data_IF_126430808686
#
_entry.id   IF_126430808686
#
_cell.length_a   1.000
_cell.length_b   1.000
_cell.length_c   1.000
_cell.angle_alpha   90.00
_cell.angle_beta   90.00
_cell.angle_gamma   90.00
#
_symmetry.space_group_name_H-M   'P 1'
#
loop_
_entity.id
_entity.type
_entity.pdbx_description
1 polymer ?
#
# COMPACT_ATOMS: atom_id res chain seq x y z
N UNK A 1 -9.43 35.80 -60.14
CA UNK A 1 -9.69 35.44 -58.05
C UNK A 1 -10.90 34.25 -58.22
N UNK A 2 -10.19 33.26 -57.39
CA UNK A 2 -11.53 32.37 -57.28
C UNK A 2 -11.44 32.44 -55.43
N UNK A 3 -12.02 32.21 -54.67
CA UNK A 3 -12.13 32.12 -53.11
C UNK A 3 -12.56 30.99 -53.15
N UNK A 4 -11.27 29.41 -52.38
CA UNK A 4 -12.09 28.42 -52.82
C UNK A 4 -12.89 28.43 -51.11
N UNK A 5 -13.12 27.40 -50.27
CA UNK A 5 -13.80 27.41 -49.44
C UNK A 5 -12.98 27.02 -48.24
N UNK A 6 -12.64 27.30 -47.37
CA UNK A 6 -11.87 27.15 -46.03
C UNK A 6 -12.16 26.02 -45.47
N UNK A 7 -11.92 24.43 -45.25
CA UNK A 7 -11.98 23.45 -44.32
C UNK A 7 -12.34 24.31 -42.88
N UNK A 8 -13.57 24.37 -42.15
CA UNK A 8 -13.17 24.78 -40.91
C UNK A 8 -12.74 23.36 -39.98
N UNK A 9 -11.42 22.83 -39.77
CA UNK A 9 -11.54 22.27 -38.92
C UNK A 9 -11.19 22.67 -37.78
N UNK A 10 -12.65 21.82 -37.26
CA UNK A 10 -13.01 22.00 -35.72
C UNK A 10 -12.12 21.13 -34.51
N UNK A 11 -10.75 21.93 -34.09
CA UNK A 11 -10.08 21.51 -33.24
C UNK A 11 -11.37 20.95 -31.99
N UNK A 12 -11.62 19.42 -31.71
CA UNK A 12 -12.80 19.59 -30.63
C UNK A 12 -11.26 19.27 -29.47
N UNK A 13 -11.09 20.31 -28.58
CA UNK A 13 -9.60 20.03 -27.49
C UNK A 13 -10.76 19.53 -26.16
N UNK A 14 -9.77 18.51 -26.13
CA UNK A 14 -10.86 17.63 -24.94
C UNK A 14 -9.98 18.21 -23.48
N UNK A 15 -11.15 18.70 -22.70
CA UNK A 15 -10.50 19.88 -21.65
C UNK A 15 -10.21 18.32 -20.91
N UNK A 16 -8.89 17.54 -20.55
CA UNK A 16 -8.82 16.53 -19.41
C UNK A 16 -9.03 17.30 -18.07
N UNK A 17 -10.03 17.38 -17.72
CA UNK A 17 -10.36 17.45 -15.91
C UNK A 17 -9.62 16.55 -15.08
N UNK A 18 -8.64 17.67 -14.30
CA UNK A 18 -7.89 16.85 -13.18
C UNK A 18 -8.81 15.78 -12.31
N UNK A 19 -8.79 14.34 -12.86
CA UNK A 19 -9.60 13.45 -11.86
C UNK A 19 -8.88 13.70 -10.65
N UNK A 20 -10.12 13.96 -9.94
CA UNK A 20 -10.18 13.82 -8.85
C UNK A 20 -9.64 12.78 -8.00
N UNK A 21 -8.40 12.47 -7.14
CA UNK A 21 -8.39 11.39 -6.74
C UNK A 21 -7.96 11.42 -4.73
N UNK A 22 -8.54 10.43 -4.56
CA UNK A 22 -8.10 10.72 -3.09
C UNK A 22 -6.77 10.20 -2.60
N UNK A 23 -6.01 10.57 -1.55
CA UNK A 23 -4.89 9.90 -1.28
C UNK A 23 -5.06 9.78 -0.19
N UNK A 24 -4.88 8.35 0.49
CA UNK A 24 -4.80 7.72 2.07
C UNK A 24 -3.62 7.17 2.21
N UNK A 25 -3.15 6.95 3.59
CA UNK A 25 -1.88 7.13 4.20
C UNK A 25 -2.31 5.90 5.16
N UNK A 26 -1.49 4.82 5.32
CA UNK A 26 -1.23 3.83 6.31
C UNK A 26 0.13 3.00 6.90
N UNK A 27 -0.14 2.39 7.66
CA UNK A 27 1.41 2.61 8.60
C UNK A 27 0.98 1.25 9.02
N UNK A 28 2.23 0.18 8.65
CA UNK A 28 2.25 -1.25 9.29
C UNK A 28 2.87 -1.41 10.57
N UNK A 29 3.17 -2.20 11.04
CA UNK A 29 4.18 -2.58 12.53
C UNK A 29 4.36 -3.66 12.70
N UNK A 30 5.41 -3.85 12.46
CA UNK A 30 5.91 -5.40 12.52
C UNK A 30 6.95 -5.41 13.97
N UNK A 31 7.06 -7.34 14.12
CA UNK A 31 7.83 -7.23 15.02
C UNK A 31 8.82 -6.65 15.07
N UNK A 32 10.27 -7.29 16.05
CA UNK A 32 11.37 -6.71 16.00
C UNK A 32 11.82 -5.13 15.88
N UNK A 33 10.83 -4.41 15.83
CA UNK A 33 11.07 -3.11 15.87
C UNK A 33 10.79 -2.46 14.30
N UNK A 34 10.14 -3.42 13.19
CA UNK A 34 9.87 -3.16 12.27
C UNK A 34 8.70 -2.15 11.81
N UNK A 35 8.55 -1.82 10.74
CA UNK A 35 7.34 -0.55 10.24
C UNK A 35 7.49 -0.59 8.95
N UNK A 36 6.52 0.03 8.58
CA UNK A 36 6.31 0.31 7.13
C UNK A 36 5.67 1.53 6.98
N UNK A 37 5.34 2.26 6.66
CA UNK A 37 4.93 3.57 6.07
C UNK A 37 4.44 3.73 4.36
N UNK A 38 3.01 3.61 3.82
CA UNK A 38 2.44 3.61 2.98
C UNK A 38 1.63 4.96 2.38
N UNK A 39 1.60 4.92 0.78
CA UNK A 39 0.78 5.78 0.66
C UNK A 39 -0.08 5.07 -0.24
N UNK A 40 -1.41 5.54 -0.55
CA UNK A 40 -2.38 4.89 -1.90
C UNK A 40 -2.80 5.88 -2.61
N UNK A 41 -3.17 6.08 -3.80
CA UNK A 41 -4.27 7.12 -4.42
C UNK A 41 -5.30 6.23 -5.81
N UNK A 42 -6.64 6.39 -5.48
CA UNK A 42 -7.45 6.22 -6.48
C UNK A 42 -8.28 7.11 -6.79
N UNK A 43 -9.54 7.21 -7.89
CA UNK A 43 -10.56 7.80 -8.46
C UNK A 43 -11.49 7.79 -7.25
N UNK A 44 -11.34 8.98 -6.43
CA UNK A 44 -12.74 9.55 -5.70
C UNK A 44 -14.01 8.86 -5.80
N UNK A 45 -14.64 8.29 -7.04
CA UNK A 45 -15.51 8.02 -7.54
C UNK A 45 -15.81 6.54 -7.14
N UNK A 46 -14.93 5.96 -6.30
CA UNK A 46 -14.50 5.03 -5.97
C UNK A 46 -14.77 4.68 -4.29
N UNK A 47 -15.03 5.71 -3.79
CA UNK A 47 -14.86 5.59 -1.76
C UNK A 47 -16.35 5.16 -1.95
N UNK A 48 -16.74 4.82 -2.25
CA UNK A 48 -18.43 3.73 -2.06
C UNK A 48 -18.40 2.03 -2.78
N UNK A 49 -17.51 2.04 -3.86
CA UNK A 49 -17.41 1.17 -4.14
C UNK A 49 -17.28 -0.52 -3.52
N UNK A 50 -17.53 -1.50 -3.83
CA UNK A 50 -17.26 -2.41 -2.76
C UNK A 50 -15.60 -2.75 -2.76
N UNK A 51 -15.00 -2.51 -3.71
CA UNK A 51 -13.41 -2.40 -3.46
C UNK A 51 -13.03 -1.44 -4.66
N UNK A 52 -11.32 -1.23 -4.17
CA UNK A 52 -10.54 -0.96 -5.10
C UNK A 52 -9.59 -1.97 -4.99
N UNK A 53 -9.55 -2.25 -6.12
CA UNK A 53 -8.37 -3.27 -7.29
C UNK A 53 -7.02 -2.44 -7.55
N UNK A 54 -5.92 -3.51 -7.87
CA UNK A 54 -4.71 -2.84 -8.68
C UNK A 54 -5.09 -1.99 -9.91
N UNK A 55 -5.90 -2.38 -10.37
CA UNK A 55 -6.19 -1.74 -11.53
C UNK A 55 -6.61 -0.13 -11.67
N UNK A 56 -7.43 0.21 -10.22
CA UNK A 56 -7.85 1.32 -10.09
C UNK A 56 -6.93 2.17 -8.99
N UNK A 57 -5.63 1.65 -8.91
CA UNK A 57 -5.11 2.67 -8.15
C UNK A 57 -3.91 2.80 -9.34
N UNK A 58 -3.42 4.67 -9.10
CA UNK A 58 -2.95 5.46 -9.89
C UNK A 58 -1.89 5.80 -8.88
N UNK A 59 -1.21 5.47 -7.79
CA UNK A 59 -0.17 5.73 -7.22
C UNK A 59 0.10 4.63 -5.86
N UNK A 60 1.02 4.19 -5.69
CA UNK A 60 1.26 3.12 -4.51
C UNK A 60 2.40 3.24 -3.93
N UNK A 61 3.21 3.74 -3.12
CA UNK A 61 4.34 3.75 -1.98
C UNK A 61 4.30 3.21 -0.55
N UNK A 62 5.60 2.38 -0.71
CA UNK A 62 5.51 1.85 0.72
C UNK A 62 7.73 2.23 0.97
N UNK A 63 7.21 2.28 2.55
CA UNK A 63 8.88 2.56 2.80
C UNK A 63 8.87 1.91 4.15
N UNK A 64 9.71 1.41 3.98
CA UNK A 64 9.93 0.40 5.00
C UNK A 64 11.51 0.93 6.38
N UNK A 65 10.93 0.85 7.37
CA UNK A 65 12.13 1.10 8.84
C UNK A 65 12.40 0.17 9.68
N UNK A 66 13.35 0.32 10.11
CA UNK A 66 13.99 -0.82 11.17
C UNK A 66 14.04 0.05 12.77
N UNK A 67 13.83 0.14 13.65
CA UNK A 67 13.72 1.54 14.93
C UNK A 67 14.23 2.54 14.38
N UNK A 68 13.37 3.32 13.70
CA UNK A 68 13.08 4.37 12.72
C UNK A 68 14.18 4.98 11.51
N UNK A 69 14.98 4.17 11.68
CA UNK A 69 16.21 3.96 10.65
C UNK A 69 15.68 3.49 9.11
N UNK A 70 15.35 4.56 8.20
CA UNK A 70 14.93 3.88 6.42
C UNK A 70 15.48 2.48 6.36
N UNK A 71 15.10 1.42 5.84
CA UNK A 71 15.79 -0.32 5.30
C UNK A 71 15.56 -0.10 3.98
N UNK A 72 14.38 0.60 3.38
CA UNK A 72 13.98 0.70 1.84
C UNK A 72 13.03 1.26 1.54
N UNK A 73 12.18 1.01 0.11
CA UNK A 73 11.04 1.22 0.03
C UNK A 73 10.79 0.58 -1.59
N UNK A 74 9.58 0.44 -1.90
CA UNK A 74 9.24 0.49 -3.29
C UNK A 74 7.70 1.29 -3.59
N UNK A 75 7.66 1.33 -5.06
CA UNK A 75 6.07 2.31 -5.74
C UNK A 75 6.01 1.46 -7.07
N UNK A 76 4.61 1.92 -7.24
CA UNK A 76 4.15 1.61 -8.85
C UNK A 76 4.77 1.85 -9.74
N UNK A 77 5.44 2.77 -9.62
CA UNK A 77 6.73 3.25 -10.39
C UNK A 77 8.05 2.56 -10.75
N UNK A 78 7.98 1.53 -10.33
CA UNK A 78 9.44 0.42 -9.93
C UNK A 78 8.55 -1.15 -10.46
N UNK A 79 6.82 -1.01 -10.99
CA UNK A 79 6.65 -2.38 -11.04
C UNK A 79 7.02 -3.14 -12.53
N UNK A 80 7.65 -4.16 -12.49
CA UNK A 80 7.75 -5.18 -13.54
C UNK A 80 6.59 -6.21 -14.04
N UNK A 81 6.76 -7.23 -14.78
CA UNK A 81 6.24 -8.24 -14.90
C UNK A 81 6.52 -9.29 -14.55
N UNK A 82 7.13 -9.46 -13.41
CA UNK A 82 7.71 -10.14 -12.65
C UNK A 82 7.25 -9.67 -11.12
N UNK A 83 6.74 -8.85 -11.10
CA UNK A 83 6.58 -8.15 -9.38
C UNK A 83 5.42 -8.85 -9.12
N UNK A 84 5.52 -9.29 -7.90
CA UNK A 84 4.09 -10.22 -6.85
C UNK A 84 3.22 -8.82 -6.48
N UNK A 85 2.70 -8.37 -7.39
CA UNK A 85 1.49 -7.31 -7.26
C UNK A 85 -0.04 -7.88 -7.18
N UNK A 86 -0.81 -7.36 -6.15
CA UNK A 86 -2.25 -7.24 -5.48
C UNK A 86 -2.36 -6.68 -4.56
N UNK A 87 -3.57 -5.97 -5.17
CA UNK A 87 -4.19 -5.30 -3.98
C UNK A 87 -5.70 -5.20 -4.15
N UNK A 88 -6.44 -5.57 -2.85
CA UNK A 88 -7.72 -5.79 -2.60
C UNK A 88 -8.10 -4.85 -1.74
N UNK A 89 -8.65 -3.84 -1.80
CA UNK A 89 -8.86 -2.28 -0.71
C UNK A 89 -10.60 -2.31 -0.41
N UNK A 90 -11.01 -2.55 0.83
CA UNK A 90 -12.53 -1.88 0.76
C UNK A 90 -12.20 -0.14 1.27
N UNK A 91 -12.74 0.17 0.50
CA UNK A 91 -13.01 2.06 0.89
C UNK A 91 -14.22 2.63 1.74
N UNK A 92 -15.02 1.59 2.13
CA UNK A 92 -15.98 1.76 3.32
C UNK A 92 -15.42 2.02 4.29
N UNK A 93 -14.65 0.69 4.54
CA UNK A 93 -14.09 0.21 6.26
C UNK A 93 -12.94 0.76 5.85
N UNK A 94 -12.40 1.33 5.12
CA UNK A 94 -10.71 2.08 4.83
C UNK A 94 -9.19 1.04 5.10
N UNK A 95 -9.44 -0.24 4.95
CA UNK A 95 -8.86 -0.96 5.35
C UNK A 95 -8.27 -2.55 4.22
N UNK A 96 -7.03 -2.74 3.85
CA UNK A 96 -6.84 -3.91 2.94
C UNK A 96 -7.51 -4.70 3.59
N UNK A 97 -7.84 -5.96 2.28
CA UNK A 97 -8.37 -7.26 2.83
C UNK A 97 -7.07 -8.53 2.97
N UNK A 98 -7.19 -8.96 3.98
CA UNK A 98 -6.97 -9.90 4.17
C UNK A 98 -6.87 -11.48 4.06
N UNK A 99 -6.80 -12.11 2.46
CA UNK A 99 -7.33 -12.91 2.25
C UNK A 99 -7.43 -14.21 2.92
N UNK A 100 -6.51 -14.65 3.57
CA UNK A 100 -6.41 -15.16 4.69
C UNK A 100 -4.84 -16.68 4.26
N UNK A 101 -5.04 -17.57 4.96
CA UNK A 101 -4.35 -18.65 4.87
C UNK A 101 -4.04 -19.34 3.56
N UNK A 102 -2.67 -19.30 2.93
CA UNK A 102 -2.75 -19.63 1.32
C UNK A 102 -3.16 -18.88 0.84
N UNK A 103 -3.53 -17.83 0.85
CA UNK A 103 -3.60 -16.54 -0.30
C UNK A 103 -2.70 -15.15 0.13
N UNK A 104 -2.42 -14.76 -0.46
CA UNK A 104 -1.61 -13.27 -0.35
C UNK A 104 -2.61 -12.11 -0.44
N UNK A 105 -2.28 -10.96 -0.30
CA UNK A 105 -1.96 -9.66 -0.65
C UNK A 105 -0.93 -8.86 -0.85
N UNK A 106 -0.07 -9.15 -2.21
CA UNK A 106 1.28 -8.87 -2.64
C UNK A 106 1.21 -7.26 -3.06
N UNK A 107 2.79 -6.70 -2.08
CA UNK A 107 2.98 -5.49 -3.00
C UNK A 107 4.41 -5.32 -3.16
N UNK A 108 4.88 -6.25 -3.68
CA UNK A 108 6.86 -6.48 -4.69
C UNK A 108 7.27 -7.94 -3.71
N UNK A 109 6.08 -8.56 -2.93
CA UNK A 109 7.22 -9.60 -2.29
C UNK A 109 6.38 -10.77 -2.60
N UNK A 110 6.63 -11.75 -3.56
CA UNK A 110 5.84 -12.91 -3.58
C UNK A 110 5.66 -13.55 -2.17
N UNK A 111 4.56 -14.37 -1.97
CA UNK A 111 4.45 -15.06 -0.72
C UNK A 111 5.15 -15.55 -0.27
N UNK A 112 6.51 -15.78 -0.33
CA UNK A 112 7.26 -16.48 0.26
C UNK A 112 8.94 -15.44 0.38
N UNK A 113 8.80 -14.04 0.18
CA UNK A 113 9.32 -12.62 0.98
C UNK A 113 10.85 -12.88 0.50
N UNK A 114 10.99 -13.35 -0.84
CA UNK A 114 12.74 -13.55 -1.01
C UNK A 114 12.86 -12.99 -2.45
N UNK A 115 11.88 -11.92 -3.09
CA UNK A 115 12.06 -11.67 -3.65
C UNK A 115 12.16 -10.17 -4.61
N UNK A 116 11.90 -9.33 -3.28
CA UNK A 116 12.29 -7.93 -2.85
C UNK A 116 13.34 -7.25 -3.63
N UNK A 117 14.09 -7.57 -4.18
CA UNK A 117 15.50 -6.69 -4.93
C UNK A 117 16.42 -6.94 -3.92
N UNK A 118 18.01 -6.62 -4.49
CA UNK A 118 19.12 -6.32 -3.86
C UNK A 118 19.57 -5.17 -4.46
N UNK A 119 19.89 -4.40 -3.75
CA UNK A 119 18.75 -3.88 -2.32
C UNK A 119 17.38 -3.31 -2.49
N UNK A 120 16.69 -3.63 -1.85
CA UNK A 120 15.06 -3.38 -1.63
C UNK A 120 14.51 -3.99 -0.48
N UNK A 121 13.31 -3.91 -0.68
CA UNK A 121 12.17 -3.75 0.42
C UNK A 121 10.91 -4.42 -0.17
N UNK A 122 10.68 -4.93 0.54
CA UNK A 122 8.97 -5.80 0.30
C UNK A 122 7.97 -6.19 1.23
N UNK A 123 7.00 -5.97 1.34
CA UNK A 123 5.85 -6.56 1.89
C UNK A 123 4.68 -7.49 1.48
N UNK A 124 4.63 -8.40 2.55
CA UNK A 124 3.75 -9.50 1.99
C UNK A 124 3.16 -9.71 3.49
N UNK A 125 1.04 -9.36 2.40
CA UNK A 125 0.56 -9.66 4.14
C UNK A 125 -0.41 -11.08 3.18
N UNK A 126 -0.58 -12.31 4.15
CA UNK A 126 -1.15 -13.15 4.22
C UNK A 126 -0.54 -14.43 3.95
N UNK A 127 -0.65 -15.96 3.42
CA UNK A 127 0.32 -17.17 3.21
C UNK A 127 0.88 -17.11 4.68
N UNK A 128 0.45 -16.79 5.63
CA UNK A 128 1.17 -17.31 7.08
C UNK A 128 1.32 -16.10 8.24
N UNK A 129 1.02 -14.70 7.76
CA UNK A 129 1.34 -13.88 8.51
C UNK A 129 1.38 -12.60 7.70
N UNK A 130 1.80 -11.19 8.51
CA UNK A 130 2.25 -9.97 8.04
C UNK A 130 3.75 -9.57 7.80
N UNK A 131 4.59 -9.56 7.16
CA UNK A 131 5.97 -9.51 7.12
C UNK A 131 6.41 -8.76 6.39
N UNK A 132 7.93 -8.33 6.30
CA UNK A 132 8.98 -7.77 5.17
C UNK A 132 9.98 -8.77 4.35
N UNK A 133 10.39 -8.31 4.04
CA UNK A 133 11.98 -8.84 3.24
C UNK A 133 12.96 -7.29 3.00
N UNK A 134 14.25 -7.29 3.32
CA UNK A 134 15.30 -6.58 3.41
C UNK A 134 16.42 -7.29 2.33
N UNK A 135 16.71 -6.53 1.15
CA UNK A 135 17.97 -6.85 0.36
C UNK A 135 17.69 -8.17 -0.47
N UNK A 136 16.49 -8.83 -0.15
CA UNK A 136 16.16 -10.12 -1.13
C UNK A 136 15.98 -11.28 0.22
N UNK A 137 15.97 -11.01 1.16
CA UNK A 137 16.23 -12.06 2.41
C UNK A 137 14.81 -11.64 3.53
N UNK A 138 13.91 -12.35 3.52
CA UNK A 138 13.03 -12.67 4.28
C UNK A 138 13.51 -12.51 5.66
N UNK A 139 12.94 -11.19 6.70
CA UNK A 139 13.02 -10.99 8.05
C UNK A 139 11.78 -12.11 8.53
N UNK A 140 12.25 -12.95 9.22
CA UNK A 140 11.20 -13.99 9.85
C UNK A 140 10.71 -12.95 11.59
N UNK A 141 11.47 -12.30 11.66
CA UNK A 141 11.21 -11.49 13.54
C UNK A 141 10.72 -10.57 13.18
N UNK A 142 10.30 -9.65 12.08
CA UNK A 142 9.11 -8.73 11.47
C UNK A 142 7.76 -9.30 11.62
N UNK A 143 7.54 -10.55 11.29
CA UNK A 143 6.11 -11.48 11.16
C UNK A 143 5.10 -10.88 12.36
N UNK A 144 4.00 -10.55 11.64
CA UNK A 144 2.82 -10.50 13.03
C UNK A 144 1.44 -11.40 12.21
N UNK A 145 0.65 -11.84 12.92
CA UNK A 145 -0.55 -12.49 12.84
C UNK A 145 -1.33 -11.43 11.47
N UNK A 146 -1.78 -12.93 10.67
CA UNK A 146 -1.68 -12.65 8.91
C UNK A 146 -3.35 -11.50 9.22
N UNK A 147 -4.27 -11.72 10.00
CA UNK A 147 -5.23 -11.53 10.61
C UNK A 147 -5.44 -10.01 11.13
N UNK A 148 -4.47 -9.69 11.13
CA UNK A 148 -3.66 -8.08 12.06
C UNK A 148 -4.86 -7.00 10.99
N UNK A 149 -5.79 -6.60 11.34
CA UNK A 149 -5.93 -5.45 10.28
C UNK A 149 -4.78 -4.28 9.85
N UNK A 150 -4.94 -4.02 8.72
CA UNK A 150 -4.31 -2.96 8.25
C UNK A 150 -5.51 -1.47 7.65
N UNK A 151 -4.74 -0.66 8.20
CA UNK A 151 -6.34 0.56 7.88
C UNK A 151 -5.52 1.72 7.33
N UNK A 152 -6.40 2.63 6.22
CA UNK A 152 -5.70 3.58 5.88
C UNK A 152 -6.38 4.76 6.11
N UNK A 153 -6.05 5.83 6.22
CA UNK A 153 -6.62 7.56 6.23
C UNK A 153 -5.84 8.05 5.88
N UNK A 154 -6.54 9.70 5.37
CA UNK A 154 -6.55 11.00 4.75
C UNK A 154 -4.67 11.57 5.92
N UNK A 155 -4.65 11.11 6.68
CA UNK A 155 -3.36 11.54 7.28
C UNK A 155 -2.38 11.50 7.34
N UNK A 156 -1.13 12.15 6.65
CA UNK A 156 0.00 11.32 6.57
C UNK A 156 0.70 10.60 7.88
N UNK A 157 1.12 9.72 7.63
CA UNK A 157 1.72 8.60 8.88
C UNK A 157 3.41 8.91 9.16
N UNK A 158 3.62 8.25 10.52
CA UNK A 158 5.06 8.51 10.59
C UNK A 158 5.63 7.35 10.85
N UNK A 159 6.56 6.88 10.69
CA UNK A 159 7.80 6.28 10.62
C UNK A 159 7.38 5.07 11.94
N UNK A 160 7.29 5.94 12.97
CA UNK A 160 6.99 5.03 14.67
C UNK A 160 5.77 4.55 14.69
N UNK A 161 5.18 4.42 13.44
CA UNK A 161 3.51 4.07 13.64
C UNK A 161 3.23 4.30 14.82
N UNK A 162 3.44 5.49 15.66
CA UNK A 162 2.72 5.51 17.13
C UNK A 162 1.18 6.42 16.61
N UNK A 163 0.96 7.15 16.19
CA UNK A 163 0.08 8.25 15.46
C UNK A 163 -1.34 7.87 15.04
N UNK A 164 -1.62 6.14 14.19
CA UNK A 164 -2.43 5.67 13.51
C UNK A 164 -2.88 4.48 14.49
N UNK A 165 -2.63 4.46 16.10
CA UNK A 165 -3.01 3.60 16.78
C UNK A 165 -4.17 3.81 17.04
N UNK A 166 -4.88 4.83 16.83
CA UNK A 166 -6.58 4.99 16.58
C UNK A 166 -7.49 4.11 15.49
N UNK A 167 -6.61 3.99 14.86
CA UNK A 167 -7.82 2.93 13.53
C UNK A 167 -7.65 1.81 13.54
N UNK A 168 -6.16 1.32 13.94
CA UNK A 168 -5.95 -0.29 14.22
C UNK A 168 -6.34 -1.02 15.66
N UNK A 169 -7.94 -1.82 15.57
CA UNK A 169 -8.31 -2.25 16.80
C UNK A 169 -6.92 -2.67 17.79
N UNK A 170 -7.36 -2.57 19.10
CA UNK A 170 -6.90 -3.39 20.55
C UNK A 170 -5.14 -3.13 20.27
N UNK A 171 -4.63 -2.49 21.23
CA UNK A 171 -3.44 -2.46 21.73
C UNK A 171 -3.87 -3.72 23.20
N UNK A 172 -2.55 -4.42 22.73
CA UNK A 172 -2.20 -5.39 23.80
C UNK A 172 -2.24 -4.64 24.98
N UNK A 173 -2.62 -4.97 26.33
CA UNK A 173 -2.40 -4.48 27.50
C UNK A 173 -1.26 -4.83 27.93
N UNK A 174 -0.25 -4.16 27.90
CA UNK A 174 1.42 -4.36 27.94
C UNK A 174 1.51 -3.49 29.46
N UNK A 175 0.48 -3.53 29.99
CA UNK A 175 0.97 -3.11 31.60
C UNK A 175 -0.06 -3.38 32.41
N UNK A 176 0.83 -4.80 33.42
CA UNK A 176 -0.10 -5.20 34.76
C UNK A 176 0.81 -6.82 34.80
N UNK A 177 1.73 -6.82 35.28
CA UNK A 177 2.36 -6.70 36.49
C UNK A 177 4.08 -6.98 36.60
N UNK A 178 5.05 -5.94 37.46
CA UNK A 178 5.17 -7.26 38.84
C UNK A 178 4.51 -6.06 40.34
N UNK A 179 4.45 -6.32 40.95
CA UNK A 179 5.08 -7.86 42.45
C UNK A 179 4.02 -7.86 43.19
#
# INVERSE_FOLDING_TARGET
MRVGPVPLAALAAVLALPAQAVELHFCWRGGAGYTMTGLMAFPDALLSAPRVTEEDVTRFEITGWHEGARVGGWSLAALTPDTSWRLEFDPVERRFVMPGIGVFQAWNADGGVADCGTPGFGFNAGSGGQDVCVDGRFVTESTIPWETPLFAGPTPVKPDCLKNLQLSGNLPEFVQTPS
#
